data_IF_050857863141
#
_entry.id   IF_050857863141
#
_cell.length_a   1.000
_cell.length_b   1.000
_cell.length_c   1.000
_cell.angle_alpha   90.00
_cell.angle_beta   90.00
_cell.angle_gamma   90.00
#
_symmetry.space_group_name_H-M   'P 1'
#
loop_
_entity.id
_entity.type
_entity.pdbx_description
1 polymer ?
#
# COMPACT_ATOMS: atom_id res chain seq x y z
N UNK A 1 -8.83 -12.95 -16.01
CA UNK A 1 -8.33 -12.82 -14.99
C UNK A 1 -6.69 -12.00 -15.60
N UNK A 2 -7.05 -10.35 -16.01
CA UNK A 2 -6.05 -10.00 -16.99
C UNK A 2 -5.33 -8.97 -15.44
N UNK A 3 -3.96 -9.32 -15.48
CA UNK A 3 -2.83 -8.90 -14.82
C UNK A 3 -2.17 -7.67 -14.66
N UNK A 4 -2.08 -6.25 -14.53
CA UNK A 4 -1.36 -5.30 -14.95
C UNK A 4 -0.30 -5.23 -14.34
N UNK A 5 1.12 -5.31 -14.81
CA UNK A 5 2.34 -4.68 -13.83
C UNK A 5 2.62 -3.43 -13.83
N UNK A 6 2.68 -2.70 -12.84
CA UNK A 6 3.35 -1.30 -13.26
C UNK A 6 4.73 -1.01 -12.52
N UNK A 7 5.56 -0.52 -13.27
CA UNK A 7 6.76 -0.41 -12.64
C UNK A 7 7.46 0.93 -11.54
N UNK A 8 7.49 0.71 -10.64
CA UNK A 8 7.81 2.12 -9.60
C UNK A 8 8.86 2.42 -10.15
N UNK A 9 9.55 3.70 -10.25
CA UNK A 9 11.20 3.54 -10.13
C UNK A 9 11.61 4.30 -8.85
N UNK A 10 12.32 3.79 -7.38
CA UNK A 10 12.64 4.05 -6.37
C UNK A 10 13.58 4.95 -6.67
N UNK A 11 13.34 6.23 -6.03
CA UNK A 11 14.79 7.12 -6.23
C UNK A 11 15.65 7.48 -5.25
N UNK A 12 16.73 7.53 -5.54
CA UNK A 12 17.97 7.13 -4.89
C UNK A 12 17.55 8.57 -3.35
N UNK A 13 18.21 7.74 -2.54
CA UNK A 13 17.99 8.53 -1.24
C UNK A 13 19.96 8.67 -1.15
N UNK A 14 19.91 9.53 0.18
CA UNK A 14 21.44 10.08 0.42
C UNK A 14 21.64 8.92 1.73
N UNK A 15 22.90 8.40 1.68
CA UNK A 15 23.05 7.21 2.64
C UNK A 15 22.15 5.77 2.37
N UNK A 16 21.71 5.12 1.29
CA UNK A 16 21.17 4.22 0.70
C UNK A 16 21.95 3.25 0.17
N UNK A 17 22.35 2.78 -0.38
CA UNK A 17 23.37 2.18 -1.60
C UNK A 17 22.69 1.84 -2.64
N UNK A 18 23.44 2.38 -3.77
CA UNK A 18 22.61 2.44 -5.02
C UNK A 18 21.87 0.95 -5.26
N UNK A 19 20.90 1.43 -5.93
CA UNK A 19 19.63 0.38 -6.59
C UNK A 19 19.47 -1.00 -5.34
N UNK A 20 19.50 0.09 -4.14
CA UNK A 20 18.65 -0.97 -2.84
C UNK A 20 17.09 -0.75 -2.74
N UNK A 21 15.99 -1.70 -3.70
CA UNK A 21 14.86 -1.82 -3.58
C UNK A 21 13.98 -2.31 -3.04
N UNK A 22 14.37 -3.29 -2.05
CA UNK A 22 13.51 -3.98 -1.17
C UNK A 22 14.62 -4.17 0.20
N UNK A 23 13.94 -4.25 1.56
CA UNK A 23 14.59 -4.92 2.83
C UNK A 23 15.44 -5.86 2.81
N UNK A 24 15.88 -6.78 2.37
CA UNK A 24 16.95 -7.68 2.13
C UNK A 24 18.22 -7.06 0.84
N UNK A 25 17.97 -6.33 0.40
CA UNK A 25 18.72 -5.49 -0.08
C UNK A 25 20.32 -4.36 1.20
N UNK A 26 19.43 -4.27 1.86
CA UNK A 26 20.19 -3.14 2.87
C UNK A 26 20.05 -3.78 4.36
N UNK A 27 20.96 -3.61 5.49
CA UNK A 27 20.96 -3.85 6.75
C UNK A 27 19.89 -3.17 7.93
N UNK A 28 19.04 -3.40 8.84
CA UNK A 28 18.11 -3.35 9.41
C UNK A 28 17.78 -1.59 9.66
N UNK A 29 19.99 -1.14 10.09
CA UNK A 29 19.70 0.22 10.12
C UNK A 29 19.37 1.18 8.96
N UNK A 30 19.47 0.63 8.06
CA UNK A 30 19.50 1.48 6.21
C UNK A 30 17.52 1.37 6.10
N UNK A 31 16.75 0.65 6.99
CA UNK A 31 15.16 0.23 6.13
C UNK A 31 14.75 1.62 6.34
N UNK A 32 14.73 2.69 7.36
CA UNK A 32 14.49 3.81 7.53
C UNK A 32 14.58 5.26 6.29
N UNK A 33 15.85 4.86 5.60
CA UNK A 33 16.36 5.61 4.26
C UNK A 33 15.42 4.53 2.91
N UNK A 34 15.38 2.70 3.20
CA UNK A 34 14.29 2.75 2.28
C UNK A 34 13.09 2.82 2.58
N UNK A 35 12.46 3.06 3.14
CA UNK A 35 11.09 3.76 3.55
C UNK A 35 11.16 5.15 3.13
N UNK A 36 12.37 5.92 3.28
CA UNK A 36 12.30 7.31 2.50
C UNK A 36 11.94 7.26 1.09
N UNK A 37 13.14 6.51 0.66
CA UNK A 37 12.92 6.28 -0.96
C UNK A 37 11.60 5.48 -1.20
N UNK A 38 11.01 4.73 -0.50
CA UNK A 38 9.41 4.14 -1.58
C UNK A 38 8.37 5.29 -0.80
N UNK A 39 8.74 6.11 0.01
CA UNK A 39 7.59 7.29 0.33
C UNK A 39 7.60 7.88 -0.90
N UNK A 40 8.54 8.57 -1.68
CA UNK A 40 9.21 9.35 -2.39
C UNK A 40 8.37 8.31 -3.72
N UNK A 41 7.70 7.23 -4.19
CA UNK A 41 7.11 6.89 -4.57
C UNK A 41 5.48 7.71 -5.07
N UNK A 42 5.21 7.90 -4.07
CA UNK A 42 3.89 8.49 -3.92
C UNK A 42 3.06 9.23 -5.08
N UNK A 43 3.84 10.27 -5.92
CA UNK A 43 3.51 10.39 -6.80
C UNK A 43 2.63 9.80 -8.28
N UNK A 44 4.18 8.37 -8.03
CA UNK A 44 4.44 7.39 -9.23
C UNK A 44 2.77 6.89 -8.96
N UNK A 45 2.46 6.54 -7.82
CA UNK A 45 1.26 5.56 -7.54
C UNK A 45 0.09 6.39 -7.66
N UNK A 46 0.18 7.77 -7.31
CA UNK A 46 -0.99 8.21 -7.24
C UNK A 46 -1.85 8.96 -8.58
N UNK A 47 -0.57 8.36 -9.32
CA UNK A 47 -0.62 8.92 -11.00
C UNK A 47 -1.43 7.06 -11.56
N UNK A 48 -0.65 6.35 -11.21
CA UNK A 48 -1.41 5.13 -11.50
C UNK A 48 -2.85 4.88 -11.19
N UNK A 49 -3.06 5.26 -9.69
CA UNK A 49 -4.81 5.21 -9.29
C UNK A 49 -5.81 6.16 -10.04
N UNK A 50 -5.03 7.08 -10.39
CA UNK A 50 -6.01 8.10 -10.94
C UNK A 50 -6.13 7.60 -12.68
N UNK A 51 -5.42 7.41 -12.84
CA UNK A 51 -5.86 6.62 -14.12
C UNK A 51 -6.19 5.06 -14.50
N UNK A 52 -6.17 3.84 -13.55
CA UNK A 52 -6.63 2.73 -13.73
C UNK A 52 -8.36 2.89 -12.83
N UNK A 53 -8.21 3.92 -11.84
CA UNK A 53 -9.54 4.30 -11.06
C UNK A 53 -10.20 2.97 -10.72
N UNK A 54 -9.01 2.07 -10.02
CA UNK A 54 -9.31 0.82 -9.40
C UNK A 54 -10.71 0.94 -8.20
N UNK A 55 -11.40 -0.06 -7.81
CA UNK A 55 -12.76 0.19 -6.63
C UNK A 55 -12.11 -0.38 -5.24
N UNK A 56 -11.32 -0.97 -5.21
CA UNK A 56 -10.26 -1.05 -3.93
C UNK A 56 -8.95 -0.98 -4.21
N UNK A 57 -8.39 -0.16 -3.42
CA UNK A 57 -7.04 -0.25 -3.13
C UNK A 57 -6.29 -1.24 -1.66
N UNK A 58 -5.40 -2.47 -2.16
CA UNK A 58 -4.24 -3.46 -1.04
C UNK A 58 -3.36 -2.80 -1.24
N UNK A 59 -2.67 -2.63 -0.11
CA UNK A 59 -1.72 -2.36 0.47
C UNK A 59 -0.64 -2.06 1.97
N UNK A 60 0.49 -2.44 1.39
CA UNK A 60 1.29 -3.26 2.87
C UNK A 60 1.65 -1.64 3.80
N UNK A 61 1.99 -1.52 4.88
CA UNK A 61 2.27 -0.64 5.73
C UNK A 61 3.05 1.25 5.32
N UNK A 62 2.13 1.36 3.90
CA UNK A 62 2.01 2.84 3.57
C UNK A 62 1.36 4.08 3.83
N UNK A 63 2.14 4.60 4.82
CA UNK A 63 0.94 5.44 5.57
C UNK A 63 0.51 6.45 4.99
N UNK A 64 0.67 7.05 4.20
CA UNK A 64 0.70 8.19 3.13
C UNK A 64 -0.56 7.47 1.62
N UNK A 65 -0.79 6.30 1.70
CA UNK A 65 -2.00 6.09 0.59
C UNK A 65 -3.48 5.95 0.77
N UNK A 66 -3.77 5.94 2.16
CA UNK A 66 -4.87 6.26 2.83
C UNK A 66 -5.23 7.56 2.08
N UNK A 67 -4.67 8.77 2.50
CA UNK A 67 -4.75 9.95 1.86
C UNK A 67 -5.22 10.45 0.41
N UNK A 68 -4.15 9.36 -0.18
CA UNK A 68 -4.16 9.59 -1.76
C UNK A 68 -5.58 8.82 -2.21
N UNK A 69 -5.94 7.79 -1.50
CA UNK A 69 -7.55 7.05 -2.05
C UNK A 69 -8.61 7.79 -1.47
N UNK A 70 -8.26 8.59 -0.81
CA UNK A 70 -9.12 9.24 0.04
C UNK A 70 -10.05 10.53 -1.08
N UNK A 71 -8.55 11.05 -1.76
CA UNK A 71 -8.84 11.86 -2.75
C UNK A 71 -9.81 11.44 -4.01
N UNK A 72 -9.60 10.27 -3.90
CA UNK A 72 -10.02 9.93 -5.28
C UNK A 72 -11.65 8.89 -4.96
N UNK A 73 -11.76 9.01 -3.79
CA UNK A 73 -13.02 8.73 -3.59
C UNK A 73 -13.06 6.55 -3.12
N UNK A 74 -11.73 6.49 -3.04
CA UNK A 74 -11.43 5.04 -3.28
C UNK A 74 -11.37 4.34 -2.03
N UNK A 75 -11.65 2.76 -1.82
CA UNK A 75 -11.65 2.66 -0.47
C UNK A 75 -9.76 2.02 -0.32
N UNK A 76 -9.26 2.03 0.32
CA UNK A 76 -7.64 1.65 0.87
C UNK A 76 -7.39 0.55 2.02
N UNK A 77 -6.97 -0.46 1.94
CA UNK A 77 -7.23 -1.36 2.60
C UNK A 77 -5.61 -1.62 3.39
N UNK A 78 -5.16 -2.16 4.73
CA UNK A 78 -4.31 -2.32 4.82
C UNK A 78 -4.34 -4.22 5.08
N UNK A 79 -3.83 -5.50 5.11
CA UNK A 79 -3.98 -6.47 5.11
C UNK A 79 -3.61 -6.62 6.47
N UNK A 80 -4.46 -7.15 7.48
CA UNK A 80 -4.04 -8.01 8.78
C UNK A 80 -3.34 -8.99 8.35
N UNK A 81 -1.60 -8.67 9.25
CA UNK A 81 -0.44 -9.84 8.98
C UNK A 81 -1.15 -11.48 8.96
N UNK A 82 -2.35 -11.79 9.06
CA UNK A 82 -2.71 -12.79 8.96
C UNK A 82 -3.85 -13.02 7.52
N UNK A 83 -2.79 -13.64 6.81
CA UNK A 83 -3.83 -14.13 4.83
C UNK A 83 -4.32 -15.19 5.38
N UNK A 84 -4.03 -16.35 6.38
CA UNK A 84 -4.75 -17.53 6.94
C UNK A 84 -6.39 -17.03 6.74
N UNK A 85 -6.77 -16.12 7.11
CA UNK A 85 -8.54 -16.16 7.84
C UNK A 85 -9.18 -15.85 5.65
N UNK A 86 -7.82 -15.27 4.95
CA UNK A 86 -8.74 -14.62 4.28
C UNK A 86 -9.62 -15.64 2.42
N UNK A 87 -8.75 -16.88 2.93
CA UNK A 87 -8.63 -18.03 2.00
C UNK A 87 -10.27 -18.67 2.25
N UNK A 88 -10.81 -18.47 3.31
CA UNK A 88 -11.91 -18.75 3.29
C UNK A 88 -13.25 -18.66 3.09
N UNK A 89 -13.18 -17.20 2.98
CA UNK A 89 -14.27 -15.92 2.48
C UNK A 89 -14.11 -15.90 1.30
N UNK A 90 -15.47 -16.10 0.96
CA UNK A 90 -15.61 -15.76 -0.95
C UNK A 90 -15.75 -14.76 -1.13
N UNK A 91 -16.57 -13.57 -0.09
CA UNK A 91 -16.41 -12.20 -0.72
C UNK A 91 -15.35 -11.54 0.48
N UNK A 92 -14.73 -10.06 -0.18
CA UNK A 92 -14.13 -9.45 0.80
C UNK A 92 -14.77 -8.84 1.64
N UNK A 93 -16.15 -8.34 2.09
CA UNK A 93 -16.86 -7.39 3.79
C UNK A 93 -16.82 -8.57 4.41
N UNK A 94 -17.23 -9.94 4.01
CA UNK A 94 -16.61 -11.07 4.98
C UNK A 94 -15.57 -11.00 5.38
N UNK A 95 -14.84 -11.01 4.95
CA UNK A 95 -12.69 -10.84 5.35
C UNK A 95 -12.20 -9.78 6.42
N UNK A 96 -13.20 -9.15 6.42
CA UNK A 96 -13.02 -7.50 7.66
C UNK A 96 -13.00 -7.85 8.59
N UNK A 97 -12.13 -8.01 9.49
CA UNK A 97 -12.23 -8.33 11.32
C UNK A 97 -13.35 -7.68 11.52
N UNK A 98 -13.99 -8.30 12.50
CA UNK A 98 -15.01 -7.46 13.52
C UNK A 98 -14.73 -6.20 13.75
N UNK A 99 -15.25 -5.18 13.90
CA UNK A 99 -15.56 -3.92 13.78
C UNK A 99 -14.93 -3.09 13.43
N UNK A 100 -14.13 -3.58 12.19
CA UNK A 100 -13.28 -2.44 11.59
C UNK A 100 -13.96 -1.42 10.44
N UNK A 101 -15.00 -1.35 9.95
CA UNK A 101 -15.83 -0.68 9.39
C UNK A 101 -16.37 0.04 10.06
N UNK A 102 -16.37 0.06 11.36
CA UNK A 102 -16.88 0.87 12.82
C UNK A 102 -15.48 1.66 13.42
N UNK A 103 -14.47 0.94 13.31
CA UNK A 103 -13.03 1.98 13.55
C UNK A 103 -12.55 2.48 12.35
N UNK A 104 -12.89 2.66 11.39
CA UNK A 104 -12.48 3.09 10.14
C UNK A 104 -13.70 4.04 9.77
N UNK A 105 -14.99 4.17 10.19
CA UNK A 105 -16.12 5.03 9.98
C UNK A 105 -15.14 6.47 10.10
N UNK A 106 -15.29 7.44 9.57
CA UNK A 106 -14.64 8.84 9.40
C UNK A 106 -13.46 9.26 9.35
N UNK A 107 -12.30 7.94 8.93
CA UNK A 107 -11.11 8.11 8.91
C UNK A 107 -11.16 7.70 7.07
N UNK A 108 -11.81 7.31 6.64
CA UNK A 108 -11.63 7.17 5.26
C UNK A 108 -10.74 5.96 4.56
N UNK A 109 -10.63 5.25 5.36
CA UNK A 109 -9.75 4.28 5.32
C UNK A 109 -11.24 2.81 5.08
N UNK A 110 -11.13 1.85 4.23
CA UNK A 110 -11.90 1.10 4.17
C UNK A 110 -11.17 -0.50 3.90
#
# INVERSE_FOLDING_TARGET
MRIKFIPLTVPAVEGLPPGSEATSNVPLAFHHLLMTAMDLTRPQVASALRELKPDYVFYDFTHWLPEVTKELGKLAFTPPLRVEKWKKHRDMEEALPEGYKERIEGSGIV
#
